data_IF_313417220260
#
_entry.id   IF_313417220260
#
_cell.length_a   1.000
_cell.length_b   1.000
_cell.length_c   1.000
_cell.angle_alpha   90.00
_cell.angle_beta   90.00
_cell.angle_gamma   90.00
#
_symmetry.space_group_name_H-M   'P 1'
#
loop_
_entity.id
_entity.type
_entity.pdbx_description
1 polymer ?
#
# COMPACT_ATOMS: atom_id res chain seq x y z
N UNK A 1 -22.11 40.72 18.76
CA UNK A 1 -21.12 41.99 19.18
C UNK A 1 -19.85 42.00 19.31
N UNK A 2 -18.96 42.21 18.19
CA UNK A 2 -19.05 43.21 17.36
C UNK A 2 -17.69 42.51 16.49
N UNK A 3 -17.21 42.11 15.67
CA UNK A 3 -17.24 42.49 14.38
C UNK A 3 -15.78 43.53 14.47
N UNK A 4 -14.87 43.40 13.67
CA UNK A 4 -14.07 43.84 13.31
C UNK A 4 -12.84 43.03 11.80
N UNK A 5 -13.48 43.69 10.63
CA UNK A 5 -12.90 42.88 9.74
C UNK A 5 -12.30 44.24 8.47
N UNK A 6 -11.05 44.57 8.55
CA UNK A 6 -10.41 45.60 7.00
C UNK A 6 -9.11 45.54 7.24
N UNK A 7 -8.60 44.77 5.85
CA UNK A 7 -8.20 45.59 4.39
C UNK A 7 -7.06 46.06 4.71
N UNK A 8 -6.28 45.98 3.57
CA UNK A 8 -5.44 46.68 2.69
C UNK A 8 -4.55 45.64 2.04
N UNK A 9 -5.51 46.24 0.74
CA UNK A 9 -5.22 46.01 -0.77
C UNK A 9 -3.80 47.00 -1.15
N UNK A 10 -3.63 46.43 -2.59
CA UNK A 10 -2.98 47.62 -3.43
C UNK A 10 -1.02 47.95 -3.47
N UNK A 11 -0.18 47.71 -4.32
CA UNK A 11 -0.62 47.69 -5.43
C UNK A 11 0.72 47.25 -6.47
N UNK A 12 0.93 47.03 -7.73
CA UNK A 12 2.09 46.94 -8.62
C UNK A 12 2.77 46.50 -8.94
N UNK A 13 2.98 45.79 -10.05
CA UNK A 13 3.47 45.52 -11.57
C UNK A 13 5.23 45.44 -11.51
N UNK A 14 5.85 43.73 -11.46
CA UNK A 14 5.38 43.68 -12.92
C UNK A 14 6.76 43.35 -13.32
N UNK A 15 7.35 41.97 -14.08
CA UNK A 15 8.46 41.84 -15.46
C UNK A 15 8.16 40.63 -15.42
N UNK A 16 8.31 40.78 -17.03
CA UNK A 16 8.21 39.09 -17.77
C UNK A 16 9.09 38.86 -18.20
N UNK A 17 10.25 37.94 -18.16
CA UNK A 17 11.00 37.47 -18.87
C UNK A 17 11.10 36.34 -19.23
N UNK A 18 10.05 36.69 -20.75
CA UNK A 18 10.87 35.09 -21.82
C UNK A 18 11.60 34.70 -21.69
N UNK A 19 12.58 33.04 -22.11
CA UNK A 19 13.23 32.61 -22.84
C UNK A 19 13.00 32.70 -24.47
N UNK A 20 14.41 32.98 -24.80
CA UNK A 20 13.87 33.06 -26.01
C UNK A 20 13.92 31.94 -27.15
N UNK A 21 14.20 31.66 -28.10
CA UNK A 21 14.30 30.43 -28.92
C UNK A 21 15.12 30.42 -30.19
N UNK A 22 15.85 29.16 -30.65
CA UNK A 22 16.77 29.23 -31.48
C UNK A 22 15.68 28.71 -32.45
N UNK A 23 16.01 29.34 -33.55
CA UNK A 23 16.04 28.58 -34.95
C UNK A 23 16.88 28.27 -35.95
N UNK A 24 16.91 27.44 -36.72
CA UNK A 24 17.44 27.23 -38.01
C UNK A 24 18.71 25.92 -38.26
N UNK A 25 19.29 25.86 -39.35
CA UNK A 25 17.93 25.33 -40.57
C UNK A 25 17.93 24.26 -41.35
N UNK A 26 17.74 24.36 -41.91
CA UNK A 26 17.60 23.24 -43.19
C UNK A 26 18.46 22.13 -43.77
N UNK A 27 18.25 21.85 -45.36
CA UNK A 27 16.91 21.32 -46.00
C UNK A 27 17.44 19.96 -47.07
N UNK A 28 15.74 19.98 -47.09
CA UNK A 28 15.33 19.31 -48.60
C UNK A 28 16.10 18.02 -48.96
N UNK A 29 15.50 17.30 -49.81
CA UNK A 29 15.49 16.73 -50.98
C UNK A 29 13.84 16.39 -51.46
N UNK A 30 13.56 17.16 -52.01
CA UNK A 30 12.07 17.13 -53.10
C UNK A 30 12.82 17.04 -54.66
N UNK A 31 12.82 15.80 -55.06
CA UNK A 31 12.63 15.12 -56.65
C UNK A 31 11.42 15.97 -57.50
N UNK A 32 11.90 17.20 -57.88
CA UNK A 32 10.70 17.44 -59.16
C UNK A 32 10.60 16.72 -60.38
N UNK A 33 9.27 16.38 -60.65
CA UNK A 33 9.53 16.12 -62.11
C UNK A 33 8.62 17.24 -62.96
N UNK A 34 8.99 17.47 -64.31
CA UNK A 34 8.24 18.86 -64.74
C UNK A 34 6.92 18.15 -65.55
N UNK A 35 6.03 18.98 -66.26
CA UNK A 35 5.02 18.78 -66.91
C UNK A 35 4.83 18.29 -68.47
N UNK A 36 3.79 17.18 -68.81
CA UNK A 36 3.42 17.38 -69.93
C UNK A 36 2.16 17.22 -70.20
N UNK A 37 2.06 18.61 -70.88
CA UNK A 37 1.18 19.16 -71.69
C UNK A 37 0.20 18.01 -72.97
N UNK A 38 -1.09 17.68 -72.95
CA UNK A 38 -1.72 18.32 -74.13
C UNK A 38 -3.21 17.97 -74.10
N UNK A 39 -3.85 18.79 -74.16
CA UNK A 39 -5.48 18.38 -74.75
C UNK A 39 -5.92 17.83 -76.01
N UNK A 40 -6.96 17.11 -75.36
CA UNK A 40 -7.67 16.60 -75.99
C UNK A 40 -9.27 15.77 -75.98
N UNK A 41 -9.83 16.33 -75.66
CA UNK A 41 -11.39 15.43 -75.88
C UNK A 41 -12.08 14.95 -74.70
N UNK A 42 -13.07 15.61 -74.29
CA UNK A 42 -13.94 15.10 -73.78
C UNK A 42 -15.36 14.10 -74.71
N UNK A 43 -15.73 12.79 -74.02
CA UNK A 43 -16.37 11.85 -75.08
C UNK A 43 -17.75 12.04 -73.95
N UNK A 44 -18.65 11.68 -74.00
CA UNK A 44 -19.64 12.37 -73.03
C UNK A 44 -20.24 10.79 -72.09
N UNK A 45 -19.86 11.08 -71.15
CA UNK A 45 -20.62 10.03 -69.95
C UNK A 45 -22.30 9.22 -70.15
N UNK A 46 -21.81 7.76 -70.14
CA UNK A 46 -23.32 7.39 -70.05
C UNK A 46 -23.82 7.63 -68.93
N UNK A 47 -25.44 7.37 -68.66
CA UNK A 47 -25.90 7.95 -67.42
C UNK A 47 -25.30 6.67 -66.50
N UNK A 48 -25.31 7.12 -65.21
CA UNK A 48 -24.98 6.02 -64.00
C UNK A 48 -26.39 5.66 -63.87
N UNK A 49 -26.31 4.14 -63.43
CA UNK A 49 -27.19 3.33 -63.51
C UNK A 49 -27.57 3.87 -61.84
N UNK A 50 -29.00 3.70 -61.20
CA UNK A 50 -29.17 3.67 -59.87
C UNK A 50 -28.58 3.11 -58.82
N UNK A 51 -27.76 4.29 -57.79
CA UNK A 51 -27.18 3.53 -56.97
C UNK A 51 -28.22 2.20 -55.72
N UNK A 52 -27.50 1.28 -55.86
CA UNK A 52 -28.19 0.46 -55.16
C UNK A 52 -28.60 1.06 -53.64
N UNK A 53 -29.58 0.96 -53.16
CA UNK A 53 -29.57 1.16 -51.65
C UNK A 53 -28.43 0.49 -50.56
N UNK A 54 -27.76 0.86 -49.51
CA UNK A 54 -27.04 -0.03 -49.00
C UNK A 54 -27.86 -1.43 -48.25
N UNK A 55 -27.17 -2.21 -48.44
CA UNK A 55 -27.92 -3.69 -47.73
C UNK A 55 -28.49 -3.27 -45.82
N UNK A 56 -29.53 -3.68 -45.35
CA UNK A 56 -30.12 -3.88 -44.80
C UNK A 56 -29.58 -3.71 -43.40
N UNK A 57 -28.85 -3.17 -42.52
CA UNK A 57 -27.97 -3.41 -41.37
C UNK A 57 -28.52 -4.50 -40.72
N UNK A 58 -28.31 -5.11 -40.34
CA UNK A 58 -28.99 -6.55 -39.30
C UNK A 58 -29.22 -5.07 -38.24
N UNK A 59 -30.35 -5.49 -37.41
CA UNK A 59 -30.66 -4.46 -35.93
C UNK A 59 -29.16 -4.89 -35.64
N UNK A 60 -28.37 -3.98 -35.13
CA UNK A 60 -27.62 -3.60 -34.13
C UNK A 60 -28.34 -3.46 -32.90
N UNK A 61 -28.63 -4.08 -31.77
CA UNK A 61 -29.62 -3.66 -30.94
C UNK A 61 -28.74 -2.28 -29.79
N UNK A 62 -29.43 -1.73 -30.38
CA UNK A 62 -28.53 0.03 -29.62
C UNK A 62 -28.71 -0.23 -28.27
N UNK A 63 -27.84 -0.35 -27.25
CA UNK A 63 -27.61 -0.70 -26.00
C UNK A 63 -27.38 0.40 -25.78
N UNK A 64 -27.92 1.22 -24.84
CA UNK A 64 -28.17 2.49 -24.38
C UNK A 64 -27.23 2.40 -23.16
N UNK A 65 -26.58 3.46 -22.85
CA UNK A 65 -25.28 3.87 -21.68
C UNK A 65 -25.51 3.65 -20.32
N UNK A 66 -27.18 3.69 -20.18
CA UNK A 66 -27.81 4.31 -19.21
C UNK A 66 -28.10 2.34 -18.71
N UNK A 67 -28.23 1.41 -19.88
CA UNK A 67 -28.72 0.13 -19.52
C UNK A 67 -26.90 -0.57 -19.55
N UNK A 68 -26.28 0.29 -19.91
CA UNK A 68 -24.65 -0.45 -19.18
C UNK A 68 -24.21 -0.11 -18.18
N UNK A 69 -24.67 1.21 -18.02
CA UNK A 69 -24.13 2.01 -16.19
C UNK A 69 -25.10 0.96 -15.20
N UNK A 70 -26.23 0.76 -15.80
CA UNK A 70 -27.05 -0.40 -14.45
C UNK A 70 -26.56 -1.52 -14.59
N UNK A 71 -26.37 -2.26 -15.42
CA UNK A 71 -25.59 -3.35 -15.41
C UNK A 71 -24.44 -3.16 -14.36
N UNK A 72 -23.68 -2.55 -14.97
CA UNK A 72 -22.37 -1.63 -14.20
C UNK A 72 -22.41 -1.72 -13.11
N UNK A 73 -23.40 -1.11 -12.56
CA UNK A 73 -23.65 -0.98 -11.00
C UNK A 73 -24.12 -2.04 -10.19
N UNK A 74 -24.95 -2.67 -11.15
CA UNK A 74 -25.09 -4.05 -10.28
C UNK A 74 -24.09 -5.18 -10.01
N UNK A 75 -23.32 -5.19 -11.20
CA UNK A 75 -22.58 -6.71 -11.18
C UNK A 75 -21.08 -6.09 -10.62
N UNK A 76 -20.99 -4.55 -11.36
CA UNK A 76 -19.09 -4.23 -10.63
C UNK A 76 -18.44 -4.15 -11.93
N UNK A 77 -18.90 -4.92 -12.92
CA UNK A 77 -17.77 -5.43 -13.83
C UNK A 77 -17.47 -3.99 -14.58
N UNK A 78 -16.35 -4.53 -15.92
CA UNK A 78 -16.19 -3.44 -16.39
C UNK A 78 -16.76 -2.83 -17.37
N UNK A 79 -16.57 -1.80 -17.68
CA UNK A 79 -18.02 -1.33 -18.64
C UNK A 79 -17.82 -1.83 -20.20
N UNK A 80 -16.70 -1.96 -20.47
CA UNK A 80 -17.01 -2.76 -22.03
C UNK A 80 -17.58 -4.26 -21.42
N UNK A 81 -17.64 -4.83 -20.64
CA UNK A 81 -17.77 -6.17 -20.86
C UNK A 81 -19.16 -6.36 -20.34
N UNK A 82 -19.95 -5.67 -19.63
CA UNK A 82 -20.97 -5.12 -19.38
C UNK A 82 -21.74 -4.78 -20.84
N UNK A 83 -21.12 -4.00 -21.47
CA UNK A 83 -21.73 -3.66 -22.62
C UNK A 83 -21.51 -4.96 -23.71
N UNK A 84 -21.13 -5.94 -23.68
CA UNK A 84 -20.61 -7.10 -24.86
C UNK A 84 -21.81 -8.14 -24.36
N UNK A 85 -22.06 -8.16 -22.93
CA UNK A 85 -22.95 -8.76 -22.54
C UNK A 85 -24.32 -8.40 -23.09
N UNK A 86 -24.70 -7.22 -22.53
CA UNK A 86 -25.92 -6.65 -22.98
C UNK A 86 -25.99 -6.56 -24.21
N UNK A 87 -25.62 -6.63 -25.63
CA UNK A 87 -25.35 -7.09 -26.73
C UNK A 87 -25.64 -8.38 -27.19
N UNK A 88 -24.62 -9.45 -26.84
CA UNK A 88 -25.44 -10.43 -26.70
C UNK A 88 -26.64 -11.25 -26.11
N UNK A 89 -26.92 -10.38 -24.85
CA UNK A 89 -28.08 -11.06 -23.98
C UNK A 89 -29.44 -9.60 -24.77
N UNK A 90 -29.33 -9.43 -26.32
CA UNK A 90 -30.08 -8.00 -26.71
C UNK A 90 -30.90 -7.09 -25.87
N UNK A 91 -30.14 -6.99 -24.96
CA UNK A 91 -30.54 -5.56 -23.72
C UNK A 91 -31.41 -6.44 -22.90
N UNK A 92 -31.22 -7.52 -22.54
CA UNK A 92 -32.12 -8.02 -21.52
C UNK A 92 -30.96 -8.31 -20.03
N UNK A 93 -31.49 -7.81 -19.09
CA UNK A 93 -30.61 -7.72 -17.96
C UNK A 93 -30.05 -8.89 -17.04
N UNK A 94 -30.56 -9.69 -17.15
CA UNK A 94 -30.94 -10.91 -16.54
C UNK A 94 -29.59 -11.99 -16.99
N UNK A 95 -30.49 -11.98 -18.67
CA UNK A 95 -29.30 -12.77 -19.13
C UNK A 95 -27.87 -12.51 -19.05
N UNK A 96 -27.79 -10.88 -19.50
CA UNK A 96 -26.67 -10.29 -19.45
C UNK A 96 -26.12 -10.34 -18.17
N UNK A 97 -26.63 -10.60 -17.32
CA UNK A 97 -25.91 -11.06 -16.06
C UNK A 97 -25.82 -12.47 -16.00
N UNK A 98 -25.87 -13.38 -16.34
CA UNK A 98 -26.54 -14.95 -16.60
C UNK A 98 -24.82 -15.34 -17.53
N UNK A 99 -24.85 -14.32 -18.99
CA UNK A 99 -23.72 -14.53 -19.85
C UNK A 99 -22.75 -14.14 -18.42
N UNK A 100 -22.20 -13.16 -18.24
CA UNK A 100 -21.09 -12.49 -17.30
C UNK A 100 -20.51 -13.77 -16.61
N UNK A 101 -21.64 -14.11 -15.68
CA UNK A 101 -21.32 -15.14 -14.84
C UNK A 101 -20.65 -16.49 -15.14
N UNK A 102 -21.26 -16.86 -16.33
CA UNK A 102 -20.77 -18.13 -17.36
C UNK A 102 -19.67 -18.03 -18.03
N UNK A 103 -18.66 -16.77 -17.88
CA UNK A 103 -17.94 -15.80 -19.02
C UNK A 103 -16.87 -15.68 -17.74
N UNK A 104 -17.01 -16.03 -16.23
CA UNK A 104 -16.03 -15.52 -15.55
C UNK A 104 -15.90 -14.06 -14.93
N UNK A 105 -16.64 -13.70 -15.74
CA UNK A 105 -16.25 -11.82 -15.76
C UNK A 105 -16.48 -11.05 -14.37
N UNK A 106 -15.28 -10.70 -14.20
CA UNK A 106 -15.19 -10.43 -12.16
C UNK A 106 -15.48 -8.72 -12.21
N UNK A 107 -15.33 -8.40 -11.02
CA UNK A 107 -15.96 -6.96 -11.02
C UNK A 107 -14.86 -6.00 -11.45
N UNK A 108 -14.57 -4.92 -11.72
CA UNK A 108 -13.55 -3.80 -12.19
C UNK A 108 -13.45 -3.12 -10.44
N UNK A 109 -13.36 -3.68 -9.64
CA UNK A 109 -13.00 -3.00 -8.79
C UNK A 109 -11.69 -2.21 -8.42
N UNK A 110 -10.30 -2.56 -9.20
CA UNK A 110 -9.36 -2.45 -8.64
C UNK A 110 -8.56 -0.86 -8.57
N UNK A 111 -9.57 -0.32 -9.34
CA UNK A 111 -8.98 1.19 -9.55
C UNK A 111 -9.69 1.86 -7.91
N UNK A 112 -10.55 1.07 -7.14
CA UNK A 112 -11.47 1.45 -6.15
C UNK A 112 -10.32 1.56 -4.50
N UNK A 113 -10.36 2.66 -3.82
CA UNK A 113 -8.99 2.97 -2.54
C UNK A 113 -9.20 1.83 -1.38
N UNK A 114 -8.60 1.14 -1.27
CA UNK A 114 -8.59 -0.07 0.21
C UNK A 114 -8.09 1.19 1.64
N UNK A 115 -8.43 1.54 2.38
CA UNK A 115 -7.77 1.90 3.67
C UNK A 115 -8.40 1.37 4.86
N UNK A 116 -9.37 0.63 4.68
CA UNK A 116 -9.46 -0.52 5.47
C UNK A 116 -8.61 -1.96 5.49
N UNK A 117 -9.55 -2.66 6.51
CA UNK A 117 -8.53 -4.13 6.63
C UNK A 117 -8.29 -4.97 7.37
N UNK A 118 -7.34 -6.04 7.32
CA UNK A 118 -6.99 -6.42 8.68
C UNK A 118 -5.31 -7.08 8.35
N UNK A 119 -4.56 -7.12 9.60
CA UNK A 119 -3.47 -7.59 9.45
C UNK A 119 -3.70 -8.91 10.54
N UNK A 120 -2.57 -10.23 10.11
CA UNK A 120 -2.80 -11.30 10.64
C UNK A 120 -1.49 -12.20 10.90
N UNK A 121 -1.12 -12.55 11.63
CA UNK A 121 0.18 -13.26 11.63
C UNK A 121 -0.20 -14.61 12.29
N UNK A 122 0.47 -15.68 11.73
CA UNK A 122 0.26 -17.39 12.03
C UNK A 122 2.03 -17.55 12.17
N UNK A 123 2.05 -18.32 13.25
CA UNK A 123 3.02 -18.87 13.68
C UNK A 123 3.22 -20.64 13.65
N UNK A 124 4.49 -20.94 13.49
CA UNK A 124 5.09 -22.46 13.25
C UNK A 124 4.79 -22.94 15.02
N UNK A 125 4.56 -24.16 14.76
CA UNK A 125 4.50 -24.97 15.88
C UNK A 125 5.82 -24.75 17.17
N UNK A 126 6.83 -24.65 16.27
CA UNK A 126 8.34 -24.57 16.83
C UNK A 126 8.03 -22.90 17.76
N UNK A 127 7.10 -22.06 16.81
CA UNK A 127 7.27 -20.87 17.21
C UNK A 127 8.78 -19.74 16.83
N UNK A 128 9.02 -20.49 15.64
CA UNK A 128 10.37 -19.91 14.96
C UNK A 128 9.90 -19.54 13.75
N UNK A 129 9.08 -19.77 12.88
CA UNK A 129 8.51 -19.37 11.92
C UNK A 129 6.92 -18.19 12.08
N UNK A 130 6.87 -17.07 11.05
CA UNK A 130 5.92 -16.46 11.05
C UNK A 130 5.12 -15.99 9.95
N UNK A 131 4.01 -16.02 9.54
CA UNK A 131 3.55 -15.86 8.61
C UNK A 131 2.91 -13.78 8.73
N UNK A 132 3.52 -13.24 7.76
CA UNK A 132 2.93 -11.86 8.15
C UNK A 132 1.65 -11.50 7.17
N UNK A 133 0.57 -11.17 7.14
CA UNK A 133 -0.28 -11.23 6.15
C UNK A 133 -1.09 -9.82 6.79
N UNK A 134 -1.00 -8.54 5.62
CA UNK A 134 -2.45 -7.73 5.09
C UNK A 134 -2.86 -8.28 4.44
N UNK A 135 -4.56 -8.06 4.47
CA UNK A 135 -5.71 -7.89 3.27
C UNK A 135 -6.38 -6.73 3.51
N UNK A 136 -6.47 -5.68 3.00
CA UNK A 136 -7.26 -4.82 2.66
C UNK A 136 -8.67 -4.81 2.01
N UNK A 137 -9.22 -4.12 2.25
CA UNK A 137 -10.55 -3.44 1.82
C UNK A 137 -10.96 -2.20 1.20
N UNK A 138 -12.56 -2.23 1.42
CA UNK A 138 -12.81 -0.59 1.13
C UNK A 138 -13.48 -0.21 1.85
N UNK A 139 -14.16 -1.02 2.94
CA UNK A 139 -14.66 -0.66 3.96
C UNK A 139 -14.35 -1.67 5.44
N UNK A 140 -15.03 -1.29 6.62
CA UNK A 140 -14.69 -1.87 8.26
C UNK A 140 -15.68 -2.85 7.85
N UNK A 141 -16.97 -2.51 7.39
CA UNK A 141 -18.21 -3.84 7.84
C UNK A 141 -17.32 -5.16 6.81
N UNK A 142 -16.66 -5.15 5.60
CA UNK A 142 -16.04 -5.87 4.09
C UNK A 142 -15.12 -6.60 5.67
N UNK A 143 -13.95 -6.15 6.18
CA UNK A 143 -13.18 -6.24 6.79
C UNK A 143 -13.33 -7.14 8.17
N UNK A 144 -14.55 -7.06 8.37
CA UNK A 144 -15.33 -7.77 10.04
C UNK A 144 -16.18 -9.06 9.67
N UNK A 145 -16.52 -9.17 7.94
CA UNK A 145 -17.07 -10.27 7.44
C UNK A 145 -15.95 -11.46 7.80
N UNK A 146 -17.14 -12.35 8.03
CA UNK A 146 -16.63 -13.88 8.50
C UNK A 146 -15.95 -14.64 7.17
N UNK A 147 -16.36 -14.37 6.43
CA UNK A 147 -15.37 -14.52 4.63
C UNK A 147 -14.19 -13.86 4.35
N UNK A 148 -14.35 -12.54 5.02
CA UNK A 148 -13.38 -11.82 4.64
C UNK A 148 -12.19 -12.78 5.95
N UNK A 149 -12.56 -13.09 6.81
CA UNK A 149 -11.53 -13.76 8.49
C UNK A 149 -11.29 -14.76 7.69
N UNK A 150 -12.00 -15.79 7.11
CA UNK A 150 -11.47 -16.92 6.77
C UNK A 150 -10.44 -16.77 5.29
N UNK A 151 -10.44 -16.00 4.48
CA UNK A 151 -9.48 -16.05 3.51
C UNK A 151 -8.52 -15.58 4.13
N UNK A 152 -8.73 -14.26 5.02
CA UNK A 152 -7.40 -13.88 5.64
C UNK A 152 -6.58 -15.09 6.44
N UNK A 153 -7.28 -15.75 7.39
CA UNK A 153 -6.99 -17.06 7.74
C UNK A 153 -6.01 -18.50 6.50
N UNK A 154 -6.75 -18.14 6.05
CA UNK A 154 -6.25 -19.47 4.49
C UNK A 154 -4.98 -18.69 4.13
N UNK A 155 -4.80 -17.63 3.92
CA UNK A 155 -3.56 -16.41 2.98
C UNK A 155 -2.56 -16.75 4.16
N UNK A 156 -2.60 -16.75 5.61
CA UNK A 156 -1.59 -16.79 6.53
C UNK A 156 -0.88 -18.19 6.96
N UNK A 157 -2.21 -19.33 6.78
CA UNK A 157 -1.60 -20.36 6.45
C UNK A 157 -0.86 -20.62 5.13
N UNK A 158 -1.09 -20.72 4.42
CA UNK A 158 -0.71 -20.97 2.85
C UNK A 158 0.87 -20.27 3.08
N UNK A 159 1.07 -18.94 3.30
CA UNK A 159 2.05 -18.05 3.17
C UNK A 159 2.92 -19.08 4.45
N UNK A 160 2.46 -19.42 5.30
CA UNK A 160 3.25 -20.07 6.39
C UNK A 160 4.33 -21.33 6.13
N UNK A 161 3.18 -22.33 5.36
CA UNK A 161 3.79 -23.33 4.55
C UNK A 161 4.60 -22.80 3.28
N UNK A 162 4.31 -22.13 2.65
CA UNK A 162 4.89 -22.00 1.12
C UNK A 162 6.05 -21.13 1.63
N UNK A 163 6.03 -20.25 2.32
CA UNK A 163 7.55 -19.33 2.70
C UNK A 163 7.89 -18.38 1.56
N UNK A 164 6.78 -17.96 1.05
CA UNK A 164 6.57 -16.53 0.29
C UNK A 164 7.50 -15.39 0.44
N UNK A 165 8.12 -14.70 -0.40
CA UNK A 165 8.66 -13.75 0.04
C UNK A 165 8.19 -12.72 -0.18
N UNK A 166 7.03 -12.43 -0.66
CA UNK A 166 6.23 -11.09 -0.93
C UNK A 166 4.55 -11.76 -1.60
N UNK A 167 3.58 -10.67 -1.40
CA UNK A 167 2.34 -10.65 -1.49
C UNK A 167 2.05 -11.07 -3.21
N UNK A 168 3.28 -10.93 -4.56
CA UNK A 168 3.15 -11.01 -5.67
C UNK A 168 3.34 -12.66 -6.14
N UNK A 169 4.08 -13.18 -5.27
CA UNK A 169 4.21 -14.35 -5.24
C UNK A 169 3.01 -14.70 -4.18
N UNK A 170 2.47 -14.88 -3.15
CA UNK A 170 1.32 -14.98 -2.57
C UNK A 170 0.48 -15.60 -3.49
N UNK A 171 0.11 -14.14 -4.30
CA UNK A 171 -1.06 -14.04 -5.17
C UNK A 171 -1.17 -15.33 -6.73
N UNK A 172 0.10 -15.95 -6.75
CA UNK A 172 0.41 -17.15 -7.78
C UNK A 172 -0.35 -18.46 -6.95
N UNK A 173 -0.28 -18.42 -5.77
CA UNK A 173 -1.07 -19.54 -4.82
C UNK A 173 -2.80 -20.02 -5.47
N UNK A 174 -2.83 -21.22 -5.65
CA UNK A 174 -4.11 -21.56 -6.49
C UNK A 174 -5.31 -21.23 -5.75
N UNK A 175 -5.36 -21.40 -4.56
CA UNK A 175 -5.96 -21.42 -3.32
C UNK A 175 -6.04 -19.93 -2.67
N UNK A 176 -5.22 -19.13 -2.47
CA UNK A 176 -4.96 -17.71 -2.55
C UNK A 176 -6.02 -17.14 -3.44
N UNK A 177 -5.37 -17.34 -5.00
CA UNK A 177 -6.04 -16.40 -6.17
C UNK A 177 -7.48 -16.76 -6.39
N UNK A 178 -8.05 -17.86 -5.93
CA UNK A 178 -9.44 -18.50 -6.15
C UNK A 178 -10.13 -18.10 -4.99
N UNK A 179 -9.58 -17.60 -3.80
CA UNK A 179 -10.42 -17.03 -2.68
C UNK A 179 -10.33 -15.82 -3.06
N UNK A 180 -9.58 -14.92 -3.15
CA UNK A 180 -9.33 -13.53 -3.46
C UNK A 180 -10.61 -13.51 -4.44
N UNK A 181 -10.39 -13.83 -5.73
CA UNK A 181 -11.26 -13.99 -6.91
C UNK A 181 -12.77 -14.40 -6.19
N UNK A 182 -12.84 -15.04 -5.48
CA UNK A 182 -14.14 -15.33 -5.08
C UNK A 182 -14.62 -14.22 -3.93
N UNK A 183 -13.96 -14.11 -2.95
CA UNK A 183 -13.76 -12.49 -2.32
C UNK A 183 -14.58 -11.49 -3.01
N UNK A 184 -13.67 -11.08 -4.24
CA UNK A 184 -13.90 -10.06 -4.88
C UNK A 184 -15.08 -10.37 -5.73
N UNK A 185 -15.78 -11.26 -6.55
CA UNK A 185 -16.48 -11.12 -7.30
C UNK A 185 -18.03 -11.81 -6.63
N UNK A 186 -17.85 -12.29 -5.61
CA UNK A 186 -19.25 -13.19 -5.19
C UNK A 186 -19.73 -12.91 -4.02
N UNK A 187 -18.84 -12.87 -2.44
CA UNK A 187 -18.87 -12.91 -1.49
C UNK A 187 -18.77 -11.43 -0.77
N UNK A 188 -17.67 -10.52 -1.46
CA UNK A 188 -18.07 -9.45 -0.28
C UNK A 188 -18.04 -8.17 -1.35
N UNK A 189 -18.03 -8.65 -2.67
CA UNK A 189 -17.76 -7.36 -3.71
C UNK A 189 -17.47 -6.06 -3.58
N UNK A 190 -16.40 -5.98 -3.23
CA UNK A 190 -15.85 -4.70 -2.95
C UNK A 190 -14.40 -5.26 -3.43
N UNK A 191 -13.10 -3.91 -3.31
CA UNK A 191 -11.84 -4.33 -3.83
C UNK A 191 -11.27 -4.77 -2.42
N UNK A 192 -9.97 -5.88 -2.83
CA UNK A 192 -9.62 -6.74 -1.79
C UNK A 192 -8.51 -6.97 -2.71
N UNK A 193 -7.39 -6.17 -1.57
CA UNK A 193 -6.21 -6.04 -1.93
C UNK A 193 -5.26 -7.01 -0.86
N UNK A 194 -4.58 -8.17 -1.12
CA UNK A 194 -3.58 -8.67 -0.66
C UNK A 194 -2.12 -7.41 -0.41
N UNK A 195 -1.98 -7.18 0.23
CA UNK A 195 -0.81 -6.04 0.52
C UNK A 195 0.20 -6.51 0.70
N UNK A 196 0.78 -7.24 2.31
CA UNK A 196 1.70 -8.08 2.46
C UNK A 196 1.10 -9.84 2.69
N UNK A 197 2.34 -10.51 2.39
CA UNK A 197 2.02 -11.47 2.65
C UNK A 197 4.23 -12.57 2.82
N UNK A 198 4.50 -12.44 3.18
CA UNK A 198 5.85 -12.35 4.08
C UNK A 198 5.83 -13.65 5.21
N UNK A 199 7.31 -14.27 4.97
CA UNK A 199 7.25 -15.21 6.00
C UNK A 199 9.07 -14.66 6.83
N UNK A 200 9.11 -14.65 8.00
CA UNK A 200 10.07 -14.24 8.83
C UNK A 200 10.21 -15.77 9.66
N UNK A 201 11.74 -15.79 9.82
CA UNK A 201 12.41 -16.85 10.67
C UNK A 201 13.17 -16.44 11.58
N UNK A 202 13.13 -17.05 12.98
CA UNK A 202 14.30 -17.02 14.09
C UNK A 202 15.36 -17.59 13.88
N UNK A 203 16.31 -16.95 13.66
CA UNK A 203 17.52 -17.98 13.66
C UNK A 203 17.78 -18.23 14.46
N UNK A 204 18.24 -19.43 15.20
CA UNK A 204 18.99 -19.76 16.63
C UNK A 204 17.91 -20.28 17.40
N UNK A 205 18.26 -20.22 19.14
CA UNK A 205 16.91 -20.79 19.83
C UNK A 205 16.47 -19.33 20.27
N UNK A 206 15.22 -19.56 20.38
CA UNK A 206 14.28 -18.58 21.00
C UNK A 206 12.96 -18.89 20.66
N UNK A 207 12.34 -17.70 20.80
CA UNK A 207 10.83 -17.69 19.89
C UNK A 207 10.35 -16.24 19.46
N UNK A 208 9.18 -16.44 18.55
CA UNK A 208 8.74 -15.49 18.15
C UNK A 208 7.38 -15.34 19.15
N UNK A 209 7.19 -13.59 19.45
CA UNK A 209 5.97 -13.29 20.02
C UNK A 209 5.24 -12.06 19.07
N UNK A 210 4.01 -12.57 19.20
CA UNK A 210 3.20 -11.86 18.14
C UNK A 210 1.79 -11.05 19.22
N UNK A 211 1.40 -9.66 18.76
CA UNK A 211 0.16 -9.16 19.18
C UNK A 211 -0.57 -8.38 18.17
N UNK A 212 -1.65 -8.78 17.84
CA UNK A 212 -2.29 -8.11 16.74
C UNK A 212 -3.29 -6.96 17.74
N UNK A 213 -3.85 -6.06 17.86
CA UNK A 213 -4.28 -4.26 18.69
C UNK A 213 -6.03 -5.45 18.28
N UNK A 214 -6.55 -5.05 18.84
CA UNK A 214 -8.14 -5.47 19.13
C UNK A 214 -9.09 -4.95 18.14
N UNK A 215 -8.66 -3.97 17.32
CA UNK A 215 -9.08 -3.12 15.71
C UNK A 215 -8.32 -4.49 14.82
N UNK A 216 -7.84 -5.38 14.73
CA UNK A 216 -7.64 -5.96 14.29
C UNK A 216 -6.37 -5.26 12.33
N UNK A 217 -6.24 -3.71 12.60
CA UNK A 217 -5.28 -2.84 11.89
C UNK A 217 -3.97 -2.44 12.35
N UNK A 218 -3.37 -3.37 13.78
CA UNK A 218 -1.96 -3.09 13.91
C UNK A 218 -1.89 -4.18 14.38
N UNK A 219 -0.58 -5.19 13.77
CA UNK A 219 -0.06 -5.74 14.18
C UNK A 219 1.78 -5.70 14.45
N UNK A 220 1.88 -6.63 15.66
CA UNK A 220 3.36 -6.23 16.05
C UNK A 220 3.73 -7.64 16.60
N UNK A 221 5.00 -8.20 16.04
CA UNK A 221 5.78 -9.13 15.99
C UNK A 221 7.26 -8.98 16.40
N UNK A 222 7.47 -9.69 17.42
CA UNK A 222 9.32 -10.06 17.21
C UNK A 222 10.00 -11.23 17.67
N UNK A 223 10.88 -11.57 17.34
CA UNK A 223 12.23 -12.37 17.35
C UNK A 223 12.89 -12.54 18.28
N UNK A 224 12.85 -13.14 19.56
CA UNK A 224 14.11 -12.65 19.99
C UNK A 224 14.24 -14.37 20.67
N UNK A 225 15.96 -14.21 20.90
CA UNK A 225 16.73 -15.07 21.24
C UNK A 225 17.08 -15.61 22.91
N UNK A 226 17.06 -16.67 23.18
CA UNK A 226 17.64 -16.95 24.60
C UNK A 226 17.70 -18.85 24.42
N UNK A 227 18.20 -19.61 25.72
CA UNK A 227 18.13 -20.50 25.47
C UNK A 227 16.64 -21.29 25.65
N UNK A 228 17.25 -22.58 25.09
CA UNK A 228 15.90 -23.47 25.05
C UNK A 228 15.15 -23.46 26.30
N UNK A 229 15.87 -23.25 27.82
CA UNK A 229 15.49 -23.45 28.64
C UNK A 229 14.85 -22.12 29.10
N UNK A 230 15.30 -21.02 28.88
CA UNK A 230 14.69 -19.37 28.86
C UNK A 230 13.46 -19.46 28.28
N UNK A 231 13.78 -19.66 26.58
CA UNK A 231 12.34 -19.94 26.06
C UNK A 231 11.40 -20.40 26.32
N UNK A 232 11.62 -21.87 26.91
CA UNK A 232 10.59 -22.32 27.27
C UNK A 232 9.54 -21.77 28.29
N UNK A 233 9.56 -21.30 28.97
CA UNK A 233 9.13 -20.46 30.39
C UNK A 233 7.96 -19.70 29.64
N UNK A 234 7.23 -20.04 30.54
CA UNK A 234 5.56 -18.86 29.94
C UNK A 234 5.82 -17.55 30.14
N UNK A 235 7.16 -17.00 31.13
CA UNK A 235 7.20 -15.59 31.59
C UNK A 235 8.06 -14.92 30.71
N UNK A 236 8.78 -15.54 29.56
CA UNK A 236 9.20 -15.54 28.33
C UNK A 236 8.29 -15.07 27.15
N UNK A 237 7.23 -15.78 27.37
CA UNK A 237 5.92 -15.32 25.92
C UNK A 237 5.37 -13.75 26.38
N UNK A 238 5.01 -14.03 28.00
CA UNK A 238 4.60 -12.84 28.13
C UNK A 238 5.19 -12.03 28.17
N UNK A 239 6.83 -11.75 28.49
CA UNK A 239 7.66 -10.85 28.09
C UNK A 239 7.17 -10.53 26.55
N UNK A 240 7.18 -11.47 25.33
CA UNK A 240 7.26 -11.30 24.35
C UNK A 240 5.81 -10.23 23.43
N UNK A 241 5.02 -10.53 24.23
CA UNK A 241 3.36 -10.37 24.36
C UNK A 241 4.02 -9.01 24.63
N UNK A 242 4.31 -8.18 26.09
CA UNK A 242 4.06 -7.29 26.49
C UNK A 242 5.06 -6.50 25.66
N UNK A 243 6.07 -6.83 25.04
CA UNK A 243 7.08 -6.09 24.10
C UNK A 243 6.06 -5.90 22.82
N UNK A 244 5.88 -6.17 22.35
CA UNK A 244 4.81 -6.54 20.83
C UNK A 244 3.48 -5.40 21.24
N UNK A 245 2.81 -5.57 22.51
CA UNK A 245 1.73 -4.31 22.83
C UNK A 245 3.09 -3.09 23.42
N UNK A 246 3.82 -2.83 23.77
CA UNK A 246 4.36 -1.38 23.52
C UNK A 246 4.71 -0.92 22.36
N UNK A 247 5.40 -1.57 21.67
CA UNK A 247 5.55 -1.50 20.60
C UNK A 247 4.36 -1.33 19.53
N UNK A 248 3.49 -1.81 19.51
CA UNK A 248 1.87 -1.07 19.10
C UNK A 248 1.63 0.36 19.70
N UNK A 249 1.51 0.40 20.80
CA UNK A 249 1.43 1.68 21.84
C UNK A 249 2.12 2.90 21.60
N UNK A 250 3.46 2.74 21.63
CA UNK A 250 4.75 3.86 21.66
C UNK A 250 4.34 4.76 20.50
N UNK A 251 3.91 6.19 20.98
CA UNK A 251 4.12 7.03 19.54
C UNK A 251 5.30 8.10 20.21
N UNK A 252 6.44 8.39 19.02
CA UNK A 252 6.56 7.71 17.75
C UNK A 252 7.04 6.49 18.01
N UNK A 253 6.45 5.59 16.87
CA UNK A 253 6.74 3.92 17.04
C UNK A 253 8.34 3.66 16.63
N UNK A 254 8.12 2.50 17.06
CA UNK A 254 9.89 2.19 17.04
C UNK A 254 10.04 2.07 15.08
N UNK A 255 11.78 2.04 14.92
CA UNK A 255 11.38 1.67 13.59
C UNK A 255 12.99 0.78 13.32
N UNK A 256 13.65 0.26 14.67
CA UNK A 256 14.41 -0.34 14.49
C UNK A 256 14.55 -0.67 16.44
N UNK A 257 15.50 -1.84 16.55
CA UNK A 257 15.63 -2.64 17.81
C UNK A 257 16.73 -1.96 18.61
N UNK A 258 17.42 -2.01 18.56
CA UNK A 258 18.57 -0.56 18.51
C UNK A 258 18.75 0.46 17.41
N UNK A 259 19.52 1.85 18.27
CA UNK A 259 19.95 2.69 17.49
C UNK A 259 20.77 2.42 16.31
N UNK A 260 22.05 1.79 16.65
CA UNK A 260 22.62 1.37 15.63
C UNK A 260 22.09 0.51 14.21
N UNK A 261 20.60 -0.16 14.50
CA UNK A 261 19.83 -0.25 13.21
C UNK A 261 18.78 0.74 12.76
N UNK A 262 19.38 1.52 13.21
CA UNK A 262 18.73 2.67 12.19
C UNK A 262 19.30 3.21 11.21
N UNK A 263 18.32 3.05 9.72
CA UNK A 263 19.39 3.10 8.76
C UNK A 263 20.04 4.47 8.52
N UNK A 264 21.29 4.60 7.66
CA UNK A 264 22.08 5.67 7.64
C UNK A 264 21.32 6.96 7.29
N UNK A 265 20.68 6.91 6.36
CA UNK A 265 19.98 8.20 5.43
C UNK A 265 18.37 8.60 6.03
N UNK A 266 17.96 7.95 7.18
CA UNK A 266 17.06 8.01 8.14
C UNK A 266 18.01 9.08 9.25
N UNK A 267 18.89 8.47 9.85
CA UNK A 267 19.90 9.48 10.98
C UNK A 267 20.33 10.91 10.00
N UNK A 268 20.85 10.51 8.41
CA UNK A 268 21.35 11.56 7.74
C UNK A 268 20.35 12.87 8.01
N UNK A 269 18.86 12.26 7.89
CA UNK A 269 17.67 13.23 7.43
C UNK A 269 17.69 13.60 8.43
N UNK A 270 17.14 13.28 9.91
CA UNK A 270 16.85 13.71 11.09
C UNK A 270 18.28 14.42 11.65
N UNK A 271 19.43 14.58 11.12
CA UNK A 271 20.41 15.72 11.31
C UNK A 271 20.48 16.32 11.08
N UNK A 272 19.66 16.63 9.69
CA UNK A 272 19.77 17.98 8.68
C UNK A 272 18.40 18.20 8.95
N UNK A 273 17.40 17.88 9.66
CA UNK A 273 16.22 18.56 10.30
C UNK A 273 16.51 19.20 11.44
N UNK A 274 17.28 18.39 12.73
CA UNK A 274 17.66 19.07 13.65
C UNK A 274 18.76 20.53 13.57
N UNK A 275 19.42 20.26 12.48
CA UNK A 275 20.22 21.79 11.90
C UNK A 275 19.19 22.71 11.83
N UNK A 276 18.13 22.39 10.92
CA UNK A 276 17.11 23.67 10.57
C UNK A 276 16.19 23.81 11.91
N UNK A 277 15.86 22.91 12.22
CA UNK A 277 15.23 23.83 13.65
C UNK A 277 16.29 24.50 14.69
N UNK A 278 17.58 24.20 14.60
CA UNK A 278 18.66 24.82 15.22
C UNK A 278 18.21 26.33 15.07
N UNK A 279 18.59 26.46 13.32
CA UNK A 279 19.07 27.97 12.95
C UNK A 279 17.55 28.24 12.47
N UNK A 280 16.40 27.88 12.94
CA UNK A 280 15.12 28.92 13.05
C UNK A 280 15.22 29.66 14.40
N UNK A 281 15.80 29.73 15.23
CA UNK A 281 15.89 30.51 16.44
C UNK A 281 17.02 31.15 16.39
N UNK A 282 16.82 32.54 15.46
CA UNK A 282 18.27 33.20 15.77
C UNK A 282 19.35 33.79 16.38
N UNK A 283 18.80 33.49 17.51
CA UNK A 283 19.96 33.39 19.17
C UNK A 283 20.75 31.97 18.60
N UNK A 284 20.34 30.69 18.22
CA UNK A 284 21.10 29.53 18.28
C UNK A 284 21.67 29.45 16.79
N UNK A 285 21.50 29.71 15.82
CA UNK A 285 22.01 30.16 14.46
C UNK A 285 23.01 30.45 14.87
N UNK A 286 23.41 32.19 15.66
CA UNK A 286 24.72 32.59 15.55
C UNK A 286 25.46 31.79 16.20
N UNK A 287 25.25 30.15 17.27
CA UNK A 287 26.23 30.08 17.95
C UNK A 287 27.39 28.98 16.89
N UNK A 288 28.52 29.11 17.69
CA UNK A 288 29.62 28.25 16.91
C UNK A 288 29.06 26.62 16.07
N UNK A 289 29.72 26.27 15.45
CA UNK A 289 29.50 25.13 15.03
C UNK A 289 29.77 23.93 16.20
N UNK A 290 30.86 23.78 16.77
CA UNK A 290 31.10 22.86 17.75
C UNK A 290 29.69 22.72 18.90
N UNK A 291 29.42 24.09 18.53
CA UNK A 291 27.78 24.19 19.95
C UNK A 291 26.75 23.61 19.14
N UNK A 292 26.66 23.92 17.72
CA UNK A 292 25.45 23.07 17.23
C UNK A 292 25.74 22.05 16.76
N UNK A 293 27.13 21.36 17.12
CA UNK A 293 27.39 20.03 16.88
C UNK A 293 26.93 19.10 18.00
N UNK A 294 27.13 20.11 19.34
CA UNK A 294 26.93 19.26 20.84
C UNK A 294 24.92 19.13 20.57
N UNK A 295 23.89 20.60 20.11
CA UNK A 295 22.69 20.20 20.13
C UNK A 295 22.13 19.12 19.25
N UNK A 296 22.62 19.15 17.87
CA UNK A 296 22.09 17.93 17.30
C UNK A 296 22.55 16.89 17.34
N UNK A 297 23.30 16.81 18.04
CA UNK A 297 23.86 15.36 18.87
C UNK A 297 22.85 15.36 19.81
N UNK A 298 22.37 16.30 21.22
CA UNK A 298 21.08 16.12 22.04
C UNK A 298 20.08 15.28 21.59
N UNK A 299 19.65 16.28 20.09
CA UNK A 299 18.69 16.39 19.53
C UNK A 299 18.70 14.44 18.58
N UNK A 300 19.60 13.86 18.14
CA UNK A 300 19.81 12.43 17.77
C UNK A 300 19.88 11.32 19.01
N UNK A 301 19.87 11.96 20.05
CA UNK A 301 19.81 11.19 21.22
C UNK A 301 18.23 11.06 21.49
N UNK A 302 17.81 11.73 21.80
CA UNK A 302 16.23 11.75 21.73
C UNK A 302 15.61 11.56 21.10
N UNK A 303 16.17 11.17 19.09
CA UNK A 303 15.56 10.70 18.41
C UNK A 303 15.06 9.10 18.91
N UNK A 304 16.82 8.85 18.91
CA UNK A 304 16.61 7.42 19.50
C UNK A 304 16.35 6.70 20.72
N UNK A 305 16.14 7.74 21.58
CA UNK A 305 15.38 7.44 22.69
C UNK A 305 13.75 6.99 22.01
N UNK A 306 13.45 7.73 21.31
CA UNK A 306 11.50 7.57 20.92
C UNK A 306 11.84 6.58 20.07
N UNK A 307 12.65 6.25 18.49
CA UNK A 307 12.90 5.16 17.25
C UNK A 307 13.53 4.20 17.84
N UNK A 308 14.20 3.77 18.61
CA UNK A 308 14.63 2.26 18.93
C UNK A 308 13.90 1.93 20.07
N UNK A 309 13.73 0.64 19.59
CA UNK A 309 12.97 0.01 20.61
C UNK A 309 13.29 -0.53 21.81
N UNK A 310 15.12 -0.69 21.87
CA UNK A 310 15.50 -0.81 23.30
C UNK A 310 15.82 0.58 24.27
N UNK A 311 15.82 1.78 23.33
CA UNK A 311 16.16 2.64 23.82
C UNK A 311 14.46 3.53 24.64
N UNK A 312 13.52 2.79 24.34
CA UNK A 312 12.48 3.44 24.48
C UNK A 312 12.17 3.58 25.98
N UNK A 313 11.11 4.38 26.90
CA UNK A 313 10.40 3.76 27.91
C UNK A 313 9.36 2.98 28.66
N UNK A 314 9.64 1.80 28.79
CA UNK A 314 8.48 1.03 28.67
C UNK A 314 6.61 1.58 28.68
N UNK A 315 6.72 0.99 28.00
CA UNK A 315 4.65 1.66 28.60
C UNK A 315 4.11 1.62 29.89
N UNK A 316 3.97 0.22 30.02
CA UNK A 316 3.68 -0.19 31.47
C UNK A 316 4.46 0.26 32.85
N UNK A 317 5.76 0.66 32.52
CA UNK A 317 6.80 1.18 33.93
C UNK A 317 7.40 2.27 33.03
N UNK A 318 6.94 3.71 33.14
CA UNK A 318 7.81 4.51 32.16
C UNK A 318 9.43 5.00 33.35
N UNK A 319 9.77 3.92 34.34
CA UNK A 319 10.64 4.24 34.77
C UNK A 319 12.15 3.27 34.47
N UNK A 320 11.37 2.28 33.85
CA UNK A 320 12.44 1.51 33.13
C UNK A 320 12.48 1.72 31.60
N UNK A 321 13.48 0.98 30.91
CA UNK A 321 13.91 1.07 29.20
C UNK A 321 13.47 -0.14 29.25
N UNK A 322 12.97 -0.53 27.98
CA UNK A 322 12.77 -1.51 27.42
C UNK A 322 13.88 -2.55 27.31
N UNK A 323 15.54 -1.85 27.23
CA UNK A 323 16.65 -2.79 27.24
C UNK A 323 16.99 -3.27 28.93
N UNK A 324 16.71 -2.44 29.90
CA UNK A 324 16.80 -2.89 31.37
C UNK A 324 15.77 -3.89 31.56
N UNK A 325 14.72 -3.95 31.01
CA UNK A 325 13.41 -4.77 31.57
C UNK A 325 13.91 -6.59 30.72
N UNK A 326 14.30 -6.40 29.77
CA UNK A 326 14.96 -7.28 28.70
C UNK A 326 15.62 -7.93 29.62
N UNK A 327 17.01 -7.32 29.93
CA UNK A 327 18.01 -7.74 30.73
C UNK A 327 17.41 -8.08 31.83
N UNK A 328 17.23 -7.38 32.59
CA UNK A 328 16.44 -8.05 34.24
C UNK A 328 15.57 -9.21 34.03
N UNK A 329 14.19 -9.25 33.09
CA UNK A 329 13.74 -10.51 32.88
C UNK A 329 14.57 -11.85 32.22
N UNK A 330 15.72 -11.62 31.70
CA UNK A 330 16.76 -12.50 31.26
C UNK A 330 17.60 -12.95 32.89
N UNK A 331 18.07 -12.24 33.23
CA UNK A 331 18.38 -12.56 34.70
C UNK A 331 17.46 -13.56 35.84
N UNK A 332 16.00 -13.17 35.67
CA UNK A 332 15.19 -13.82 36.69
C UNK A 332 14.97 -14.91 35.89
N UNK A 333 14.86 -15.27 34.32
CA UNK A 333 14.98 -16.31 34.00
C UNK A 333 16.31 -17.30 33.72
N UNK A 334 17.28 -16.75 34.64
CA UNK A 334 17.96 -17.66 34.55
C UNK A 334 19.10 -17.80 33.23
N UNK A 335 18.97 -16.51 32.34
CA UNK A 335 20.02 -16.34 30.93
C UNK A 335 19.80 -14.95 29.90
N UNK A 336 20.14 -15.12 29.59
CA UNK A 336 20.08 -13.61 28.03
C UNK A 336 18.85 -13.78 27.49
N UNK A 337 18.29 -12.41 27.01
CA UNK A 337 17.81 -12.31 26.03
C UNK A 337 18.12 -11.43 24.89
N UNK A 338 18.03 -12.18 24.13
CA UNK A 338 18.39 -10.64 22.83
C UNK A 338 17.15 -10.42 21.78
N UNK A 339 16.68 -9.41 21.80
CA UNK A 339 15.48 -9.39 20.45
C UNK A 339 16.06 -9.13 19.07
N UNK A 340 15.89 -9.98 18.44
CA UNK A 340 16.71 -10.21 17.05
C UNK A 340 16.54 -9.34 15.95
N UNK A 341 14.87 -9.09 16.07
CA UNK A 341 13.90 -8.36 15.04
C UNK A 341 12.44 -8.06 15.07
N UNK A 342 11.89 -6.86 14.78
CA UNK A 342 10.97 -6.97 14.84
C UNK A 342 10.09 -6.47 13.88
N UNK A 343 8.61 -6.88 13.65
CA UNK A 343 8.13 -5.92 12.60
C UNK A 343 6.13 -5.46 12.92
N UNK A 344 6.58 -4.27 12.27
CA UNK A 344 5.18 -3.95 12.98
C UNK A 344 4.86 -3.72 11.75
N UNK A 345 3.21 -3.94 11.62
CA UNK A 345 2.26 -4.06 10.16
C UNK A 345 1.25 -2.90 10.33
N UNK A 346 0.76 -2.17 9.79
CA UNK A 346 -0.38 -1.53 9.96
C UNK A 346 -1.08 -1.48 8.62
N UNK A 347 -2.39 -1.59 8.78
CA UNK A 347 -3.04 -1.41 7.47
C UNK A 347 -3.13 -0.13 6.65
N UNK A 348 -2.44 -0.31 5.32
CA UNK A 348 -2.61 1.35 4.43
C UNK A 348 -1.19 2.19 4.97
N UNK A 349 -0.26 1.32 5.65
CA UNK A 349 1.04 2.00 5.90
C UNK A 349 2.40 1.73 5.09
#
# INVERSE_FOLDING_TARGET
MDSARAALLDDSQGDGQRVPGLAGPGPQHATRREPLDRSAGAAPREPRAPSLAPPPEDPVTQISAALVKQLRDKIGAGMGACKKALIEAEGDLQKAEDILRAKGVKPDTASRKTAEGMVRFSLSDDGKRLAVVELQCETDFAAKNERFQNLLATIAERTLAGGFQNAEEAKQDEEIAKGLQEAIAVTIRENIVLAEATTRVLEGEGRIGTYVHHTGKIGVALGANASAEVAAKPEFAELLKDLCMHATAHHPAPIAVDKEDIPEDVVARERAVALASINENPKNAAKPDDIKEKMIAGKLRKFYEERALLEQKFVKDPNLKVRDLVAKRGKELGGEIKIAWFVRQVVGE
#
